data_IF_017711550815
#
_entry.id   IF_017711550815
#
_cell.length_a   1.000
_cell.length_b   1.000
_cell.length_c   1.000
_cell.angle_alpha   90.00
_cell.angle_beta   90.00
_cell.angle_gamma   90.00
#
_symmetry.space_group_name_H-M   'P 1'
#
loop_
_entity.id
_entity.type
_entity.pdbx_description
1 polymer ?
#
# COMPACT_ATOMS: atom_id res chain seq x y z
N UNK A 1 -0.44 -12.47 0.43
CA UNK A 1 -2.13 -12.76 0.53
C UNK A 1 -2.60 -13.16 1.62
N UNK A 2 -2.13 -14.55 2.34
CA UNK A 2 -1.98 -14.88 3.53
C UNK A 2 -2.14 -14.05 4.75
N UNK A 3 -1.12 -13.42 5.12
CA UNK A 3 -1.01 -12.39 5.88
C UNK A 3 -1.87 -11.68 5.89
N UNK A 4 -2.31 -11.13 4.67
CA UNK A 4 -3.48 -9.83 4.93
C UNK A 4 -5.26 -10.79 5.47
N UNK A 5 -5.09 -11.59 4.95
CA UNK A 5 -6.33 -12.50 5.00
C UNK A 5 -6.35 -12.80 6.85
N UNK A 6 -5.24 -13.11 7.51
CA UNK A 6 -5.02 -13.30 8.91
C UNK A 6 -5.04 -12.21 9.89
N UNK A 7 -4.84 -10.79 8.75
CA UNK A 7 -4.94 -9.25 9.68
C UNK A 7 -6.54 -9.16 9.84
N UNK A 8 -7.51 -9.24 8.27
CA UNK A 8 -8.86 -9.00 8.31
C UNK A 8 -9.53 -10.44 9.64
N UNK A 9 -9.11 -11.17 10.24
CA UNK A 9 -9.58 -12.09 10.55
C UNK A 9 -9.26 -11.85 11.91
N UNK A 10 -8.49 -11.21 11.67
CA UNK A 10 -8.05 -10.52 13.67
C UNK A 10 -9.11 -9.15 13.82
N UNK A 11 -8.98 -8.23 12.38
CA UNK A 11 -9.66 -7.39 12.99
C UNK A 11 -11.47 -7.67 12.81
N UNK A 12 -11.80 -8.71 12.78
CA UNK A 12 -12.88 -9.27 13.18
C UNK A 12 -13.36 -9.94 14.03
N UNK A 13 -12.28 -10.22 15.22
CA UNK A 13 -12.30 -11.06 16.39
C UNK A 13 -12.01 -9.83 17.45
N UNK A 14 -11.70 -8.45 16.70
CA UNK A 14 -11.57 -7.31 17.66
C UNK A 14 -9.70 -7.41 18.34
N UNK A 15 -9.07 -8.57 17.74
CA UNK A 15 -7.80 -9.05 17.88
C UNK A 15 -6.78 -7.75 17.38
N UNK A 16 -6.83 -6.90 17.96
CA UNK A 16 -5.96 -5.61 17.40
C UNK A 16 -4.58 -5.68 17.81
N UNK A 17 -4.34 -6.61 18.16
CA UNK A 17 -2.34 -6.54 19.03
C UNK A 17 -2.10 -7.71 17.35
N UNK A 18 -2.66 -8.62 17.35
CA UNK A 18 -2.72 -9.69 15.99
C UNK A 18 -3.06 -9.04 14.45
N UNK A 19 -3.74 -8.22 14.65
CA UNK A 19 -4.04 -7.41 13.46
C UNK A 19 -3.13 -6.51 13.17
N UNK A 20 -2.40 -5.70 14.10
CA UNK A 20 -1.14 -4.88 13.84
C UNK A 20 -0.33 -5.87 13.34
N UNK A 21 0.28 -7.10 13.92
CA UNK A 21 1.19 -7.89 13.62
C UNK A 21 1.41 -8.50 12.43
N UNK A 22 0.31 -8.74 11.59
CA UNK A 22 -0.26 -9.18 10.12
C UNK A 22 -0.19 -8.07 9.57
N UNK A 23 -0.90 -6.97 9.71
CA UNK A 23 -0.35 -5.83 8.79
C UNK A 23 0.80 -5.32 8.36
N UNK A 24 1.45 -5.39 9.18
CA UNK A 24 3.32 -5.26 9.60
C UNK A 24 3.96 -6.29 8.71
N UNK A 25 3.67 -7.54 9.14
CA UNK A 25 4.17 -8.34 8.06
C UNK A 25 3.78 -8.19 6.74
N UNK A 26 2.26 -8.74 6.67
CA UNK A 26 1.83 -8.25 5.41
C UNK A 26 2.77 -7.11 4.66
N UNK A 27 2.83 -5.55 4.54
CA UNK A 27 3.33 -5.02 4.39
C UNK A 27 4.97 -4.83 4.45
N UNK A 28 5.90 -5.62 4.80
CA UNK A 28 7.13 -5.71 4.43
C UNK A 28 6.89 -6.99 3.31
N UNK A 29 6.06 -8.37 3.01
CA UNK A 29 6.22 -8.69 1.61
C UNK A 29 6.17 -8.07 1.03
N UNK A 30 5.07 -7.49 1.03
CA UNK A 30 4.00 -6.56 -0.50
C UNK A 30 5.32 -5.36 -1.04
N UNK A 31 5.71 -4.97 0.24
CA UNK A 31 7.02 -4.14 0.02
C UNK A 31 8.50 -4.62 -0.51
N UNK A 32 8.45 -5.53 -0.45
CA UNK A 32 9.65 -6.50 -0.52
C UNK A 32 9.69 -6.72 -2.34
N UNK A 33 8.50 -7.09 -2.29
CA UNK A 33 7.91 -8.04 -3.65
C UNK A 33 7.99 -6.60 -4.88
N UNK A 34 7.78 -5.62 -4.75
CA UNK A 34 7.61 -4.35 -5.19
C UNK A 34 8.63 -3.27 -4.88
N UNK A 35 9.72 -3.96 -4.24
CA UNK A 35 10.91 -3.36 -4.65
C UNK A 35 11.77 -4.38 -5.56
N UNK A 36 11.33 -5.53 -5.89
CA UNK A 36 12.39 -6.77 -6.78
C UNK A 36 12.01 -6.17 -8.24
N UNK A 37 10.45 -5.40 -8.23
CA UNK A 37 10.25 -5.47 -9.65
C UNK A 37 10.45 -3.66 -9.98
N UNK A 38 11.08 -3.17 -9.14
CA UNK A 38 10.62 -1.46 -8.87
C UNK A 38 11.32 -0.67 -10.53
N UNK A 39 12.24 -1.50 -11.21
CA UNK A 39 12.91 -1.13 -12.16
C UNK A 39 12.23 -1.66 -13.27
N UNK A 40 11.81 -2.59 -13.92
CA UNK A 40 10.73 -3.44 -14.17
C UNK A 40 9.89 -2.92 -15.01
N UNK A 41 9.76 -2.03 -15.84
CA UNK A 41 8.65 -0.98 -16.59
C UNK A 41 8.00 -1.95 -17.15
N UNK A 42 8.31 -2.82 -18.19
CA UNK A 42 8.08 -4.16 -19.04
C UNK A 42 6.96 -4.79 -18.01
N UNK A 43 7.31 -4.84 -17.08
CA UNK A 43 6.05 -5.58 -16.30
C UNK A 43 4.78 -4.88 -15.66
N UNK A 44 4.58 -4.10 -16.39
CA UNK A 44 3.31 -3.49 -16.19
C UNK A 44 2.12 -4.40 -16.66
N UNK A 45 0.93 -4.59 -15.89
CA UNK A 45 0.05 -3.66 -14.65
C UNK A 45 1.30 -4.49 -13.32
N UNK A 46 1.68 -5.31 -13.29
CA UNK A 46 2.46 -5.91 -11.91
C UNK A 46 3.09 -5.39 -11.45
N UNK A 47 3.88 -4.13 -11.88
CA UNK A 47 4.93 -3.59 -11.19
C UNK A 47 3.62 -2.62 -10.35
N UNK A 48 2.90 -1.98 -10.96
CA UNK A 48 2.21 -0.68 -10.27
C UNK A 48 1.24 -1.26 -9.15
N UNK A 49 0.62 -2.58 -9.71
CA UNK A 49 -0.12 -3.48 -8.40
C UNK A 49 0.73 -3.55 -7.26
N UNK A 50 2.08 -4.00 -7.58
CA UNK A 50 2.81 -4.68 -6.25
C UNK A 50 2.91 -3.11 -5.55
N UNK A 51 2.95 -2.21 -5.79
CA UNK A 51 3.17 -1.05 -5.28
C UNK A 51 1.91 -0.41 -5.06
N UNK A 52 0.80 -0.32 -5.08
CA UNK A 52 -0.50 -0.01 -5.14
C UNK A 52 -0.53 -0.56 -3.69
N UNK A 53 -0.52 -2.08 -3.79
CA UNK A 53 -0.75 -3.07 -2.55
C UNK A 53 0.05 -3.06 -1.42
N UNK A 54 1.59 -2.77 -1.68
CA UNK A 54 2.24 -2.24 -0.97
C UNK A 54 1.92 -0.52 0.27
N UNK A 55 1.51 0.42 -0.74
CA UNK A 55 1.09 1.06 -0.12
C UNK A 55 -0.41 1.65 0.97
N UNK A 56 -0.75 0.60 0.04
CA UNK A 56 -2.69 0.22 1.25
C UNK A 56 -2.17 -0.27 2.05
N UNK A 57 -1.24 -1.30 2.57
CA UNK A 57 -0.90 -2.06 3.59
C UNK A 57 -0.08 -0.74 4.62
N UNK A 58 0.76 -0.14 4.37
CA UNK A 58 1.66 0.71 4.97
C UNK A 58 0.81 2.03 5.41
N UNK A 59 -0.41 2.40 4.42
CA UNK A 59 -1.53 3.29 5.56
C UNK A 59 -2.03 2.52 6.79
N UNK A 60 -2.58 0.82 6.98
CA UNK A 60 -2.87 0.59 7.50
C UNK A 60 -2.20 0.47 8.70
N UNK A 61 -0.78 0.38 8.24
CA UNK A 61 0.07 0.14 9.48
C UNK A 61 0.80 2.15 10.00
N UNK A 62 -0.15 2.79 9.35
CA UNK A 62 -0.06 4.22 9.53
C UNK A 62 1.07 4.88 9.32
N UNK A 63 2.22 4.47 8.56
CA UNK A 63 3.23 4.76 7.70
C UNK A 63 2.99 5.98 6.29
N UNK A 64 2.32 6.60 6.64
CA UNK A 64 1.66 7.73 5.74
C UNK A 64 2.94 8.17 4.74
N UNK A 65 3.98 8.00 5.36
CA UNK A 65 5.18 8.82 4.38
C UNK A 65 5.47 8.10 3.60
N UNK A 66 5.88 6.62 3.64
CA UNK A 66 5.89 5.34 3.40
C UNK A 66 5.00 5.12 1.89
N UNK A 67 3.64 5.02 2.38
CA UNK A 67 2.59 5.12 1.55
C UNK A 67 2.80 6.28 0.33
N UNK A 68 3.18 7.39 0.40
CA UNK A 68 3.33 8.68 -0.52
C UNK A 68 4.47 8.02 -1.45
N UNK A 69 5.80 7.81 -0.78
CA UNK A 69 6.45 7.36 -1.64
C UNK A 69 6.24 6.05 -2.31
N UNK A 70 5.86 5.23 -2.54
CA UNK A 70 5.26 3.98 -2.87
C UNK A 70 4.16 3.88 -3.88
N UNK A 71 3.64 4.88 -3.42
CA UNK A 71 2.59 5.77 -4.72
C UNK A 71 3.33 6.34 -6.02
N UNK A 72 3.86 7.56 -5.51
CA UNK A 72 4.81 8.01 -6.09
C UNK A 72 6.20 7.24 -6.89
N UNK A 73 6.54 6.07 -6.57
CA UNK A 73 7.27 5.10 -7.44
C UNK A 73 6.44 4.17 -8.50
N UNK A 74 5.55 4.00 -7.83
CA UNK A 74 4.18 3.33 -8.92
C UNK A 74 3.91 4.59 -10.49
N UNK A 75 3.58 5.61 -9.66
CA UNK A 75 3.26 6.67 -11.01
C UNK A 75 4.09 7.40 -11.97
N UNK A 76 5.61 7.07 -11.31
CA UNK A 76 6.71 7.11 -12.18
C UNK A 76 7.00 6.44 -13.23
N UNK A 77 6.30 5.29 -13.44
CA UNK A 77 6.33 4.47 -14.33
C UNK A 77 5.63 4.45 -15.30
N UNK A 78 4.53 3.17 -16.01
CA UNK A 78 3.63 3.01 -17.00
C UNK A 78 2.65 2.75 -16.59
N UNK A 79 2.08 2.80 -15.50
CA UNK A 79 0.78 2.09 -14.94
C UNK A 79 -0.67 2.57 -15.69
N UNK A 80 -1.31 1.80 -15.91
CA UNK A 80 -2.70 1.62 -16.54
C UNK A 80 -3.41 2.53 -15.92
N UNK A 81 -4.81 2.99 -16.83
CA UNK A 81 -5.14 4.28 -16.25
C UNK A 81 -6.45 4.06 -15.13
N UNK A 82 -6.49 2.81 -15.01
CA UNK A 82 -7.54 2.56 -13.43
C UNK A 82 -6.73 2.16 -12.67
N UNK A 83 -5.33 2.10 -12.64
CA UNK A 83 -4.26 2.26 -11.56
C UNK A 83 -3.80 3.30 -10.88
N UNK A 84 -3.69 4.24 -11.81
CA UNK A 84 -3.15 5.71 -11.68
C UNK A 84 -4.64 6.40 -10.80
N UNK A 85 -5.64 6.09 -11.65
CA UNK A 85 -6.66 6.86 -10.68
C UNK A 85 -6.89 6.25 -9.13
N UNK A 86 -6.94 4.77 -8.95
CA UNK A 86 -6.80 4.34 -8.00
C UNK A 86 -5.48 5.04 -6.67
N UNK A 87 -4.40 5.64 -7.45
CA UNK A 87 -2.95 6.08 -6.87
C UNK A 87 -3.47 7.62 -6.08
N UNK A 88 -4.15 7.81 -6.92
CA UNK A 88 -4.79 9.46 -7.33
C UNK A 88 -5.18 9.58 -5.52
N UNK A 89 -6.20 8.92 -5.81
CA UNK A 89 -7.52 8.64 -4.87
C UNK A 89 -6.69 8.08 -3.68
N UNK A 90 -6.02 6.99 -3.18
CA UNK A 90 -5.53 7.50 -1.89
C UNK A 90 -4.53 8.53 -1.53
N UNK A 91 -4.00 9.06 -2.66
CA UNK A 91 -2.90 10.45 -2.18
C UNK A 91 -4.05 11.26 -1.37
N UNK A 92 -4.87 11.56 -2.61
CA UNK A 92 -6.21 12.45 -2.15
C UNK A 92 -6.63 12.37 -0.62
N UNK A 93 -7.42 11.33 -0.84
CA UNK A 93 -8.87 10.80 0.09
C UNK A 93 -7.91 9.99 1.54
N UNK A 94 -6.90 9.54 1.28
CA UNK A 94 -6.24 9.12 2.18
C UNK A 94 -5.04 9.96 3.13
N UNK A 95 -3.81 10.09 2.70
CA UNK A 95 -2.85 10.70 2.85
C UNK A 95 -2.84 12.05 3.14
N UNK A 96 -3.49 12.93 1.99
CA UNK A 96 -3.46 14.80 2.28
C UNK A 96 -4.68 14.69 3.18
N UNK A 97 -5.57 14.50 3.10
CA UNK A 97 -6.61 14.54 3.81
C UNK A 97 -6.29 14.50 5.83
N UNK A 98 -5.56 13.14 6.21
CA UNK A 98 -5.23 13.07 7.14
C UNK A 98 -4.13 13.98 7.68
N UNK A 99 -3.34 14.40 7.00
CA UNK A 99 -2.13 15.63 6.99
C UNK A 99 -3.09 16.91 7.29
N UNK A 100 -3.84 17.32 6.51
CA UNK A 100 -4.98 18.68 7.04
C UNK A 100 -5.57 18.63 7.76
N UNK A 101 -6.13 17.63 8.56
CA UNK A 101 -6.64 17.30 9.89
C UNK A 101 -5.61 17.48 11.04
N UNK A 102 -4.21 17.72 10.84
CA UNK A 102 -3.21 17.53 12.15
C UNK A 102 -2.61 19.20 12.05
N UNK A 103 -3.25 19.93 10.61
CA UNK A 103 -2.83 21.10 11.12
C UNK A 103 -3.59 22.31 11.50
#
# INVERSE_FOLDING_TARGET
MELVDQAVLARQRGDAKAMREFSRAAFAQERAAADLVANQLDLEPTRSVLHRSAAVLALECTELREAERLIGRALAGNPPDDIVDELRDLLLEEIYSQRQAIR
#
